data_IF_784761126443
#
_entry.id   IF_784761126443
#
_cell.length_a   1.000
_cell.length_b   1.000
_cell.length_c   1.000
_cell.angle_alpha   90.00
_cell.angle_beta   90.00
_cell.angle_gamma   90.00
#
_symmetry.space_group_name_H-M   'P 1'
#
loop_
_entity.id
_entity.type
_entity.pdbx_description
1 polymer ?
#
# COMPACT_ATOMS: atom_id res chain seq x y z
N UNK A 1 -19.52 -10.54 -9.28
CA UNK A 1 -19.01 -10.30 -8.11
C UNK A 1 -17.63 -11.42 -8.06
N UNK A 2 -16.70 -11.75 -8.51
CA UNK A 2 -15.15 -12.56 -8.17
C UNK A 2 -14.01 -11.96 -8.15
N UNK A 3 -13.95 -10.79 -8.34
CA UNK A 3 -12.44 -10.04 -9.12
C UNK A 3 -11.75 -9.25 -7.55
N UNK A 4 -12.59 -9.33 -6.67
CA UNK A 4 -11.93 -9.07 -5.66
C UNK A 4 -11.37 -9.69 -4.37
N UNK A 5 -9.79 -9.79 -4.17
CA UNK A 5 -9.19 -10.78 -3.11
C UNK A 5 -9.87 -10.56 -1.70
N UNK A 6 -9.51 -11.66 -1.17
CA UNK A 6 -10.47 -11.72 0.22
C UNK A 6 -9.93 -10.37 1.21
N UNK A 7 -8.83 -9.79 0.74
CA UNK A 7 -8.48 -8.82 1.98
C UNK A 7 -8.90 -7.66 1.01
N UNK A 8 -9.29 -7.12 -0.25
CA UNK A 8 -9.70 -6.27 -0.54
C UNK A 8 -11.62 -6.09 -0.33
N UNK A 9 -11.94 -7.29 -0.26
CA UNK A 9 -13.34 -7.76 0.25
C UNK A 9 -14.04 -7.31 1.56
N UNK A 10 -12.58 -7.63 2.26
CA UNK A 10 -12.85 -7.48 4.24
C UNK A 10 -12.70 -5.88 4.29
N UNK A 11 -11.59 -5.51 3.07
CA UNK A 11 -11.42 -3.88 3.84
C UNK A 11 -12.44 -2.99 3.45
N UNK A 12 -13.18 -3.47 2.26
CA UNK A 12 -14.25 -2.38 1.82
C UNK A 12 -15.31 -2.99 2.83
N UNK A 13 -15.40 -3.91 3.45
CA UNK A 13 -16.53 -4.22 4.95
C UNK A 13 -16.28 -3.84 5.87
N UNK A 14 -15.15 -2.86 6.40
CA UNK A 14 -14.41 -2.55 7.52
C UNK A 14 -14.03 -1.34 7.39
N UNK A 15 -14.98 -0.42 6.63
CA UNK A 15 -14.01 0.89 6.46
C UNK A 15 -14.11 1.90 7.81
N UNK A 16 -14.51 1.56 8.38
CA UNK A 16 -14.66 2.53 9.75
C UNK A 16 -13.25 1.97 10.60
N UNK A 17 -12.46 1.49 10.32
CA UNK A 17 -11.46 1.07 10.63
C UNK A 17 -10.08 1.34 9.83
N UNK A 18 -10.09 2.34 8.88
CA UNK A 18 -9.16 3.17 7.93
C UNK A 18 -9.63 4.37 8.06
N UNK A 19 -8.84 5.51 7.45
CA UNK A 19 -7.28 4.79 7.13
C UNK A 19 -6.34 4.07 8.00
N UNK A 20 -5.61 3.47 7.90
CA UNK A 20 -4.76 3.01 9.10
C UNK A 20 -2.89 3.70 8.57
N UNK A 21 -2.81 4.36 10.20
CA UNK A 21 -1.20 5.58 9.80
C UNK A 21 -0.16 4.10 9.82
N UNK A 22 0.31 4.33 8.78
CA UNK A 22 1.27 2.66 8.32
C UNK A 22 2.71 3.14 9.49
N UNK A 23 2.65 4.66 10.02
CA UNK A 23 4.26 4.09 11.17
C UNK A 23 3.76 4.11 12.39
N UNK A 24 2.13 3.99 12.80
CA UNK A 24 1.53 3.66 13.63
C UNK A 24 1.41 2.29 14.27
N UNK A 25 0.67 1.64 12.68
CA UNK A 25 -0.57 0.70 12.82
C UNK A 25 0.25 -0.79 13.46
N UNK A 26 -0.64 -1.77 14.28
CA UNK A 26 0.06 -3.13 14.00
C UNK A 26 0.34 -3.44 12.90
N UNK A 27 1.18 -4.52 13.04
CA UNK A 27 1.47 -5.67 12.47
C UNK A 27 0.42 -6.51 11.88
N UNK A 28 -0.49 -6.78 12.83
CA UNK A 28 -1.67 -7.50 12.14
C UNK A 28 -2.93 -6.73 11.58
N UNK A 29 -2.53 -5.33 11.90
CA UNK A 29 -3.51 -4.64 10.95
C UNK A 29 -2.86 -4.09 9.61
N UNK A 30 -1.75 -4.31 9.28
CA UNK A 30 -1.05 -3.60 8.02
C UNK A 30 -1.14 -5.20 7.66
N UNK A 31 -1.62 -6.40 7.59
CA UNK A 31 -1.52 -7.45 7.17
C UNK A 31 -3.24 -7.25 6.26
N UNK A 32 -4.12 -6.98 7.25
CA UNK A 32 -5.30 -6.26 6.46
C UNK A 32 -5.04 -5.75 5.61
N UNK A 33 -4.49 -4.76 5.36
CA UNK A 33 -4.51 -3.83 4.29
C UNK A 33 -4.27 -4.34 2.81
N UNK A 34 -5.10 -4.21 1.89
CA UNK A 34 -5.11 -4.45 0.72
C UNK A 34 -3.92 -3.65 0.06
N UNK A 35 -3.06 -4.56 -0.90
CA UNK A 35 -1.37 -4.27 -1.45
C UNK A 35 -0.64 -4.56 -0.21
N UNK A 36 -0.81 -5.07 1.23
CA UNK A 36 0.43 -4.65 2.31
C UNK A 36 0.41 -6.61 1.84
N UNK A 37 1.42 -7.12 2.18
CA UNK A 37 1.68 -8.81 2.14
C UNK A 37 2.74 -8.84 3.64
N UNK A 38 2.58 -10.68 3.65
CA UNK A 38 3.50 -11.06 4.64
C UNK A 38 5.17 -10.23 4.68
N UNK A 39 5.73 -10.31 3.68
CA UNK A 39 7.02 -9.37 3.26
C UNK A 39 6.96 -8.00 4.04
N UNK A 40 6.53 -7.47 3.28
CA UNK A 40 5.99 -5.79 2.97
C UNK A 40 5.61 -5.41 4.46
N UNK A 41 4.77 -6.21 5.24
CA UNK A 41 4.34 -5.19 6.40
C UNK A 41 5.55 -5.54 7.47
N UNK A 42 6.10 -6.96 7.30
CA UNK A 42 7.46 -7.02 7.97
C UNK A 42 8.44 -5.86 8.36
N UNK A 43 8.83 -5.81 6.45
CA UNK A 43 9.63 -4.57 6.21
C UNK A 43 9.27 -3.11 7.14
N UNK A 44 8.03 -2.99 6.63
CA UNK A 44 7.25 -1.73 7.52
C UNK A 44 7.74 -1.44 8.93
N UNK A 45 7.44 -2.91 9.49
CA UNK A 45 7.40 -2.36 11.35
C UNK A 45 9.24 -2.47 11.67
N UNK A 46 10.06 -3.23 10.74
CA UNK A 46 11.13 -2.96 11.12
C UNK A 46 11.63 -1.61 10.42
N UNK A 47 11.58 -0.78 9.25
CA UNK A 47 12.01 0.07 9.10
C UNK A 47 11.44 1.43 9.85
N UNK A 48 10.09 1.57 9.77
CA UNK A 48 9.64 2.64 10.62
C UNK A 48 9.97 2.87 12.13
N UNK A 49 10.94 2.12 12.79
CA UNK A 49 11.94 1.78 13.94
C UNK A 49 12.93 2.78 13.39
N UNK A 50 13.78 3.20 12.56
CA UNK A 50 14.50 4.24 12.03
C UNK A 50 14.28 5.07 11.41
N UNK A 51 13.19 5.72 10.85
CA UNK A 51 12.63 6.72 9.74
C UNK A 51 10.89 6.46 9.82
N UNK A 52 10.74 7.76 9.80
CA UNK A 52 9.27 8.18 9.53
C UNK A 52 9.02 7.59 7.97
N UNK A 53 8.48 6.72 7.51
CA UNK A 53 7.85 6.07 6.31
C UNK A 53 7.01 7.10 5.59
N UNK A 54 7.14 7.20 4.36
CA UNK A 54 6.52 7.90 3.43
C UNK A 54 5.78 6.98 2.34
N UNK A 55 5.21 7.58 1.24
CA UNK A 55 4.68 6.80 0.17
C UNK A 55 5.52 5.87 -0.55
N UNK A 56 6.86 6.86 -1.16
CA UNK A 56 8.03 6.54 -1.44
C UNK A 56 8.76 5.36 -1.17
N UNK A 57 8.82 5.04 0.28
CA UNK A 57 9.62 4.25 1.00
C UNK A 57 8.89 2.95 0.70
N UNK A 58 7.70 2.60 0.72
CA UNK A 58 6.43 1.72 1.00
C UNK A 58 6.68 1.73 -0.40
N UNK A 59 6.19 2.36 -1.20
CA UNK A 59 6.86 1.61 -2.27
C UNK A 59 8.14 0.71 -3.10
N UNK A 60 8.77 1.03 -2.39
CA UNK A 60 10.38 0.93 -2.12
C UNK A 60 10.89 -0.52 -1.50
N UNK A 61 9.76 -0.89 -0.24
CA UNK A 61 9.92 -1.27 0.37
C UNK A 61 8.77 -2.82 -0.48
N UNK A 62 8.43 -2.46 -1.09
CA UNK A 62 7.23 -3.73 -2.13
C UNK A 62 6.18 -3.48 -1.42
N UNK A 63 5.21 -2.55 -0.94
CA UNK A 63 3.94 -2.36 -0.93
C UNK A 63 3.41 -2.06 -2.19
N UNK A 64 1.74 -2.53 -2.84
CA UNK A 64 1.21 -2.42 -3.58
C UNK A 64 0.71 -0.96 -3.39
N UNK A 65 1.72 0.14 -3.94
CA UNK A 65 0.33 1.40 -3.35
C UNK A 65 -0.90 1.08 -4.30
N UNK A 66 -1.08 0.76 -5.43
CA UNK A 66 -2.21 1.15 -5.97
C UNK A 66 -3.57 0.66 -5.67
N UNK A 67 -3.49 -0.15 -4.59
CA UNK A 67 -4.52 -0.82 -3.49
C UNK A 67 -4.22 -0.50 -2.19
N UNK A 68 -3.25 0.24 -1.74
CA UNK A 68 -2.53 0.36 -0.13
C UNK A 68 -3.33 1.59 -0.39
N UNK A 69 -3.39 2.54 -1.13
CA UNK A 69 -3.24 4.42 -1.27
C UNK A 69 -5.02 4.67 -0.47
N UNK A 70 -5.79 3.80 -0.46
CA UNK A 70 -6.94 3.89 -0.04
C UNK A 70 -7.27 3.85 1.00
N UNK A 71 -6.54 3.19 1.76
CA UNK A 71 -6.50 2.35 3.42
C UNK A 71 -5.85 2.92 4.01
N UNK A 72 -4.46 3.77 3.57
CA UNK A 72 -3.69 4.25 4.33
C UNK A 72 -3.33 5.77 4.75
N UNK A 73 -2.29 5.78 5.40
CA UNK A 73 -2.19 7.20 5.79
C UNK A 73 -0.32 7.29 6.52
N UNK A 74 0.38 8.30 5.79
CA UNK A 74 1.43 8.23 6.30
C UNK A 74 1.46 9.30 6.91
N UNK A 75 2.34 9.55 8.31
CA UNK A 75 2.15 10.90 9.24
C UNK A 75 1.02 11.64 8.81
N UNK A 76 -0.09 11.20 9.07
CA UNK A 76 -1.80 11.96 9.57
C UNK A 76 -2.00 12.08 7.68
N UNK A 77 -0.94 11.95 6.69
CA UNK A 77 -1.40 13.13 5.27
C UNK A 77 -2.06 11.12 4.41
N UNK A 78 -3.15 11.69 3.64
CA UNK A 78 -3.33 10.90 2.92
C UNK A 78 -2.99 11.04 1.52
N UNK A 79 -2.61 10.46 0.60
CA UNK A 79 -1.60 10.88 -0.27
C UNK A 79 -2.32 11.88 -1.16
N UNK A 80 -4.09 11.42 -0.93
CA UNK A 80 -4.98 12.28 -1.70
C UNK A 80 -6.01 12.20 -0.87
N UNK A 81 -6.91 13.28 -1.05
CA UNK A 81 -8.01 13.23 -0.77
C UNK A 81 -9.40 12.53 -1.56
N UNK A 82 -9.37 11.18 -0.82
CA UNK A 82 -10.37 10.15 -1.30
C UNK A 82 -11.72 9.81 -0.27
N UNK A 83 -12.46 9.97 -1.12
CA UNK A 83 -13.95 9.17 -0.79
C UNK A 83 -13.68 8.18 0.05
N UNK A 84 -14.04 7.83 1.56
CA UNK A 84 -13.96 6.82 2.35
C UNK A 84 -15.35 6.10 1.83
N UNK A 85 -15.66 5.67 0.71
CA UNK A 85 -16.60 4.97 0.62
C UNK A 85 -16.73 4.08 -0.67
N UNK A 86 -17.28 3.26 0.07
CA UNK A 86 -16.94 1.24 -0.37
C UNK A 86 -17.78 1.04 -1.95
N UNK A 87 -18.14 2.17 -2.34
CA UNK A 87 -18.83 1.44 -3.67
C UNK A 87 -17.68 2.45 -4.85
N UNK A 88 -17.15 3.95 -4.34
CA UNK A 88 -16.45 4.26 -5.00
C UNK A 88 -14.66 3.70 -5.01
N UNK A 89 -14.31 3.02 -3.85
CA UNK A 89 -13.45 2.10 -3.75
C UNK A 89 -13.17 0.86 -4.69
N UNK A 90 -14.17 0.05 -4.64
CA UNK A 90 -14.59 -1.32 -5.40
C UNK A 90 -14.47 -0.75 -6.87
N UNK A 91 -15.06 -0.04 -7.12
CA UNK A 91 -15.56 0.62 -8.66
C UNK A 91 -14.03 0.79 -9.22
N UNK A 92 -12.80 1.62 -8.32
CA UNK A 92 -11.24 1.77 -8.75
C UNK A 92 -10.66 0.58 -9.18
N UNK A 93 -10.73 -0.24 -7.30
CA UNK A 93 -10.56 -1.52 -7.84
C UNK A 93 -10.90 -2.30 -8.85
N UNK A 94 -11.88 -2.64 -9.31
CA UNK A 94 -12.22 -3.70 -10.22
C UNK A 94 -12.44 -2.97 -11.38
N UNK A 95 -11.82 -1.46 -11.63
CA UNK A 95 -12.02 -0.95 -13.22
C UNK A 95 -10.52 -0.97 -13.51
N UNK A 96 -9.39 -2.22 -13.17
CA UNK A 96 -8.11 -2.44 -13.63
C UNK A 96 -6.90 -1.10 -13.48
N UNK A 97 -7.43 -0.56 -12.57
CA UNK A 97 -6.29 0.33 -12.48
C UNK A 97 -6.32 1.61 -13.52
N UNK A 98 -6.71 1.74 -14.44
CA UNK A 98 -7.05 2.82 -15.39
C UNK A 98 -7.71 4.42 -14.84
N UNK A 99 -7.93 4.15 -13.96
CA UNK A 99 -8.67 5.46 -13.16
C UNK A 99 -8.02 5.46 -11.89
N UNK A 100 -7.02 5.98 -11.64
CA UNK A 100 -6.14 6.38 -10.54
C UNK A 100 -6.62 7.47 -10.63
N UNK A 101 -6.35 8.53 -9.64
CA UNK A 101 -7.23 9.87 -9.67
C UNK A 101 -6.25 10.66 -10.30
N UNK A 102 -6.59 11.47 -11.29
CA UNK A 102 -5.77 12.07 -12.57
C UNK A 102 -4.66 12.45 -11.75
N UNK A 103 -4.63 13.15 -10.83
CA UNK A 103 -3.40 13.68 -9.62
C UNK A 103 -2.57 12.84 -9.49
N UNK A 104 -2.24 11.81 -9.68
CA UNK A 104 -1.67 10.03 -9.46
C UNK A 104 -1.12 9.71 -10.84
N UNK A 105 -1.88 9.89 -11.74
CA UNK A 105 -0.86 9.47 -12.89
C UNK A 105 -0.48 10.65 -13.14
N UNK A 106 -0.36 12.01 -12.95
CA UNK A 106 0.65 13.13 -13.43
C UNK A 106 1.94 12.70 -12.32
N UNK A 107 1.77 12.45 -11.53
CA UNK A 107 3.12 12.45 -10.59
C UNK A 107 3.89 11.19 -10.84
N UNK A 108 3.73 10.90 -12.14
CA UNK A 108 5.07 9.79 -12.41
C UNK A 108 5.05 8.45 -11.91
N UNK A 109 4.34 8.02 -11.68
CA UNK A 109 3.96 6.76 -11.45
C UNK A 109 4.04 6.01 -12.96
N UNK A 110 5.11 6.24 -12.98
CA UNK A 110 5.88 5.28 -14.72
C UNK A 110 5.71 4.03 -14.19
N UNK A 111 4.81 3.27 -14.70
CA UNK A 111 4.21 1.59 -14.77
C UNK A 111 5.34 0.81 -15.12
N UNK A 112 6.34 0.40 -14.27
CA UNK A 112 7.28 -0.55 -14.16
C UNK A 112 6.34 -1.48 -14.24
N UNK A 113 6.73 -2.21 -15.72
CA UNK A 113 5.79 -3.69 -15.72
C UNK A 113 5.71 -4.55 -14.44
N UNK A 114 4.52 -5.26 -14.46
CA UNK A 114 4.73 -6.40 -14.09
C UNK A 114 5.30 -7.48 -14.02
N UNK A 115 6.77 -7.39 -14.04
CA UNK A 115 8.14 -8.40 -14.07
C UNK A 115 9.22 -7.63 -14.47
N UNK A 116 9.31 -6.70 -13.51
CA UNK A 116 11.14 -5.80 -13.74
C UNK A 116 11.45 -6.48 -12.21
N UNK A 117 12.33 -7.78 -12.11
CA UNK A 117 12.63 -8.51 -11.19
C UNK A 117 13.40 -7.38 -10.35
N UNK A 118 12.26 -7.91 -8.58
CA UNK A 118 13.58 -7.05 -7.89
C UNK A 118 14.30 -7.95 -7.03
N UNK A 119 15.66 -8.30 -8.08
CA UNK A 119 16.57 -8.80 -7.68
C UNK A 119 16.87 -8.01 -5.85
N UNK A 120 16.68 -8.79 -5.06
CA UNK A 120 17.32 -8.31 -3.83
C UNK A 120 19.25 -8.96 -3.84
N UNK A 121 19.65 -7.81 -4.51
CA UNK A 121 21.28 -8.06 -3.88
C UNK A 121 21.25 -8.19 -2.30
N UNK A 122 21.72 -9.23 -1.92
CA UNK A 122 22.72 -9.31 -0.59
C UNK A 122 23.89 -8.54 -0.79
N UNK A 123 23.92 -7.30 0.33
CA UNK A 123 24.63 -6.98 0.78
C UNK A 123 24.62 -6.69 2.20
N UNK A 124 25.86 -7.09 2.87
CA UNK A 124 26.14 -6.90 4.17
C UNK A 124 26.59 -8.26 4.72
N UNK A 125 28.20 -7.99 3.87
CA UNK A 125 29.22 -8.60 5.10
C UNK A 125 29.24 -8.26 5.99
N UNK A 126 29.48 -8.79 7.68
CA UNK A 126 30.06 -8.26 8.77
C UNK A 126 31.13 -9.47 8.71
N UNK A 127 32.11 -9.65 8.60
CA UNK A 127 33.63 -9.72 9.03
C UNK A 127 33.53 -9.83 10.75
N UNK A 128 33.90 -10.45 11.41
CA UNK A 128 34.82 -10.47 12.86
C UNK A 128 34.74 -12.27 12.94
#
# INVERSE_FOLDING_TARGET
MLCLTPKCNWALKHLETFPVEVNRADYKLLLRVPGIGYKSAVRIVKARRYAILDFTDLKKIGVVLKRALYFITCNGRMMYPTKMEADYIARNLLSGGEKLPREVRELGYRQISLFDDVRFENCGEISF
#
